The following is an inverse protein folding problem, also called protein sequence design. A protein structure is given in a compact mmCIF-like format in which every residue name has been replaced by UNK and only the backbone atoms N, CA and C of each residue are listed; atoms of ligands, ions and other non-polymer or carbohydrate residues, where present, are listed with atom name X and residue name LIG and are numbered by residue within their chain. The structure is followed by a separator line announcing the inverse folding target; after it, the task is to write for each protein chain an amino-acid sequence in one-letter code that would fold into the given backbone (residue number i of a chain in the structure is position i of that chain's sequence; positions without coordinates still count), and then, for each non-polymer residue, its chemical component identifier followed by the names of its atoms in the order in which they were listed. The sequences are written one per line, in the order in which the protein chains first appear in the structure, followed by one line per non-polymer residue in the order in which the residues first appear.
data_IF_850639286702
#
_entry.id   IF_850639286702
#
_cell.length_a   1.000
_cell.length_b   1.000
_cell.length_c   1.000
_cell.angle_alpha   90.00
_cell.angle_beta   90.00
_cell.angle_gamma   90.00
#
_symmetry.space_group_name_H-M   'P 1'
#
loop_
_entity.id
_entity.type
_entity.pdbx_description
1 polymer ?
#
# COMPACT_ATOMS: atom_id res chain seq x y z
N UNK A 1 17.95 18.56 -7.09
CA UNK A 1 17.66 17.33 -6.85
C UNK A 1 16.85 16.41 -5.84
N UNK A 2 15.97 15.56 -6.44
CA UNK A 2 15.15 14.80 -5.70
C UNK A 2 14.60 13.59 -7.04
N UNK A 3 15.46 12.49 -6.84
CA UNK A 3 15.31 11.40 -7.35
C UNK A 3 14.23 10.78 -6.37
N UNK A 4 13.20 10.98 -6.37
CA UNK A 4 12.26 10.40 -5.81
C UNK A 4 11.14 9.55 -6.97
N UNK A 5 11.93 8.29 -7.35
CA UNK A 5 11.02 7.28 -8.21
C UNK A 5 10.41 6.20 -7.84
N UNK A 6 9.80 7.04 -7.04
CA UNK A 6 8.72 5.76 -6.05
C UNK A 6 7.88 5.14 -7.44
N UNK A 7 7.62 3.98 -7.34
CA UNK A 7 6.73 3.52 -8.49
C UNK A 7 5.39 3.55 -7.91
N UNK A 8 4.60 3.87 -9.03
CA UNK A 8 2.97 4.55 -9.29
C UNK A 8 2.52 3.29 -8.21
N UNK A 9 2.85 1.72 -8.86
CA UNK A 9 2.58 0.56 -8.56
C UNK A 9 3.42 -0.42 -7.89
N UNK A 10 3.37 -0.99 -6.85
CA UNK A 10 4.54 -1.72 -6.43
C UNK A 10 3.82 -3.79 -6.10
N UNK A 11 4.71 -4.42 -5.88
CA UNK A 11 3.93 -6.07 -5.89
C UNK A 11 3.65 -5.92 -4.30
N UNK A 12 2.67 -6.72 -3.97
CA UNK A 12 2.36 -7.30 -2.65
C UNK A 12 4.11 -6.99 -1.44
N UNK A 13 5.46 -8.08 -2.60
CA UNK A 13 6.06 -7.90 -1.68
C UNK A 13 7.43 -7.04 -1.36
N UNK A 14 6.77 -5.91 -2.58
CA UNK A 14 7.10 -4.51 -1.91
C UNK A 14 7.07 -3.88 -0.76
N UNK A 15 5.55 -3.59 -0.90
CA UNK A 15 5.01 -3.13 0.29
C UNK A 15 4.95 -3.41 1.12
N UNK A 16 5.31 -5.20 1.37
CA UNK A 16 5.81 -5.38 2.75
C UNK A 16 6.98 -4.92 3.04
N UNK A 17 7.94 -5.31 2.39
CA UNK A 17 9.33 -4.14 2.31
C UNK A 17 9.20 -2.71 2.90
N UNK A 18 8.39 -1.91 2.04
CA UNK A 18 8.19 -0.57 2.16
C UNK A 18 7.52 -0.10 3.54
N UNK A 19 6.66 -0.85 3.89
CA UNK A 19 5.55 -0.36 4.83
C UNK A 19 5.50 -1.51 6.07
N UNK A 20 6.73 -2.44 6.30
CA UNK A 20 6.56 -2.97 7.50
C UNK A 20 5.32 -4.20 7.72
N UNK A 21 4.45 -4.56 6.86
CA UNK A 21 3.42 -5.42 6.99
C UNK A 21 3.60 -6.50 7.04
N UNK A 22 2.67 -7.31 7.38
CA UNK A 22 2.68 -8.88 7.17
C UNK A 22 1.87 -8.59 5.95
N UNK A 23 1.73 -10.17 5.07
CA UNK A 23 1.16 -10.24 3.89
C UNK A 23 -0.26 -10.70 4.16
N UNK A 24 -0.44 -11.30 5.33
CA UNK A 24 -2.53 -11.24 5.59
C UNK A 24 -2.88 -9.99 6.14
N UNK A 25 -2.07 -8.67 6.35
CA UNK A 25 -2.49 -7.54 6.70
C UNK A 25 -2.65 -7.05 5.30
N UNK A 26 -2.31 -6.98 4.49
CA UNK A 26 -1.96 -6.50 2.99
C UNK A 26 -3.39 -7.29 2.31
N UNK A 27 -3.36 -8.49 2.34
CA UNK A 27 -4.70 -8.75 1.15
C UNK A 27 -5.45 -8.51 2.66
N UNK A 28 -5.78 -8.54 3.71
CA UNK A 28 -6.98 -7.89 4.57
C UNK A 28 -7.49 -6.45 3.97
N UNK A 29 -6.44 -5.73 4.43
CA UNK A 29 -6.98 -4.05 3.82
C UNK A 29 -7.14 -4.01 2.11
N UNK A 30 -6.59 -5.24 1.35
CA UNK A 30 -7.52 -5.07 0.09
C UNK A 30 -9.07 -5.96 0.09
N UNK A 31 -9.27 -6.77 0.92
CA UNK A 31 -10.45 -7.39 0.73
C UNK A 31 -11.40 -6.33 1.49
N UNK A 32 -10.97 -5.79 2.38
CA UNK A 32 -11.75 -4.42 3.25
C UNK A 32 -12.01 -2.98 2.48
N UNK A 33 -11.26 -3.13 1.10
CA UNK A 33 -11.57 -1.88 0.49
C UNK A 33 -10.51 -0.74 0.76
N UNK A 34 -9.59 -0.70 1.99
CA UNK A 34 -8.81 -0.14 2.35
C UNK A 34 -7.83 0.61 1.60
N UNK A 35 -7.09 -0.50 0.85
CA UNK A 35 -5.87 -0.11 -0.22
C UNK A 35 -6.19 -0.51 -1.35
N UNK A 36 -6.44 0.22 -2.48
CA UNK A 36 -6.12 0.27 -3.74
C UNK A 36 -5.16 -0.83 -4.39
N UNK A 37 -5.64 -1.45 -5.35
CA UNK A 37 -4.83 -2.74 -5.70
C UNK A 37 -5.74 -2.96 -7.43
N UNK A 38 -4.51 -3.62 -8.30
CA UNK A 38 -5.18 -3.64 -10.00
C UNK A 38 -4.57 -4.92 -9.90
N UNK A 39 -5.31 -5.33 -10.51
CA UNK A 39 -4.64 -6.91 -11.49
C UNK A 39 -3.80 -5.89 -12.87
N UNK A 40 -2.56 -6.48 -12.99
CA UNK A 40 -1.92 -6.02 -13.80
C UNK A 40 -1.29 -7.17 -14.82
N UNK A 41 -1.40 -7.57 -15.88
CA UNK A 41 -1.44 -9.06 -16.49
C UNK A 41 -1.35 -10.14 -15.85
N UNK A 42 -0.97 -11.19 -15.06
CA UNK A 42 -0.79 -12.25 -14.19
C UNK A 42 -0.42 -12.06 -12.81
N UNK A 43 0.33 -10.29 -12.80
CA UNK A 43 0.42 -10.00 -11.28
C UNK A 43 -0.85 -8.88 -10.68
N UNK A 44 -1.15 -9.14 -9.15
CA UNK A 44 -1.54 -8.43 -8.23
C UNK A 44 -0.42 -6.91 -7.83
N UNK A 45 -0.74 -5.64 -8.06
CA UNK A 45 -0.22 -4.67 -7.82
C UNK A 45 -0.69 -3.58 -7.04
N UNK A 46 -0.18 -2.89 -6.06
CA UNK A 46 -0.30 -2.22 -4.99
C UNK A 46 -0.34 -0.63 -5.60
N UNK A 47 -1.55 0.16 -5.69
CA UNK A 47 -1.12 1.51 -5.95
C UNK A 47 -0.68 2.24 -4.35
N UNK A 48 0.64 2.56 -4.76
CA UNK A 48 1.57 3.29 -3.11
C UNK A 48 0.96 4.68 -2.79
N UNK A 49 0.69 5.15 -3.55
CA UNK A 49 -0.49 6.26 -2.98
C UNK A 49 -1.30 5.95 -2.08
N UNK A 50 -2.68 5.11 -2.62
CA UNK A 50 -3.26 4.54 -1.17
C UNK A 50 -2.84 3.62 -0.35
N UNK A 51 -1.51 3.24 -0.07
CA UNK A 51 -1.33 3.04 1.11
C UNK A 51 -0.92 3.95 1.79
N UNK A 52 -0.11 5.36 1.50
CA UNK A 52 0.03 6.58 2.21
C UNK A 52 -1.05 6.80 2.77
N UNK A 53 -2.31 6.96 1.80
CA UNK A 53 -3.10 7.91 2.12
C UNK A 53 -4.07 6.68 3.44
N UNK A 54 -3.68 5.68 3.41
CA UNK A 54 -4.20 4.82 4.67
C UNK A 54 -3.29 4.99 6.00
N UNK A 55 -1.83 5.51 6.29
CA UNK A 55 -1.52 5.38 6.89
C UNK A 55 -1.52 6.83 7.67
N UNK A 56 -1.54 7.71 6.54
CA UNK A 56 -2.58 8.99 7.44
C UNK A 56 -3.44 9.02 7.90
N UNK A 57 -4.81 8.75 7.31
CA UNK A 57 -6.40 8.37 8.03
C UNK A 57 -5.98 7.92 9.74
N UNK A 58 -5.07 6.46 9.76
CA UNK A 58 -4.87 5.83 10.61
C UNK A 58 -3.97 6.61 11.59
N UNK A 59 -3.00 7.62 11.69
CA UNK A 59 -2.16 8.16 12.36
C UNK A 59 -3.21 9.77 12.75
N UNK A 60 -4.21 9.87 12.07
CA UNK A 60 -5.45 11.05 12.55
C UNK A 60 -6.19 10.04 14.03
N UNK A 61 -6.58 9.14 13.34
CA UNK A 61 -7.35 7.83 14.12
C UNK A 61 -6.66 7.85 15.78
N UNK A 62 -5.66 7.74 15.73
CA UNK A 62 -4.78 7.22 17.03
C UNK A 62 -4.13 8.58 17.93
N UNK A 63 -4.76 9.79 17.18
CA UNK A 63 -4.09 10.68 17.76
C UNK A 63 -4.83 11.71 18.45
N UNK A 64 -6.33 11.11 18.34
CA UNK A 64 -7.61 12.07 18.87
C UNK A 64 -7.97 10.91 20.25
#
# INVERSE_FOLDING_TARGET
MTSQNEPLYAAPETIRKMFGLSPATIYRLIERGEITSAKIGKSRRILVASMHAYFERNRETKAA
#
